data_IF_636282444502
#
_entry.id   IF_636282444502
#
_cell.length_a   1.000
_cell.length_b   1.000
_cell.length_c   1.000
_cell.angle_alpha   90.00
_cell.angle_beta   90.00
_cell.angle_gamma   90.00
#
_symmetry.space_group_name_H-M   'P 1'
#
loop_
_entity.id
_entity.type
_entity.pdbx_description
1 polymer ?
#
# COMPACT_ATOMS: atom_id res chain seq x y z
N UNK A 1 -43.19 -55.40 -9.67
CA UNK A 1 -42.95 -54.44 -8.82
C UNK A 1 -41.77 -53.50 -9.30
N UNK A 2 -41.88 -52.44 -10.14
CA UNK A 2 -40.45 -51.58 -10.29
C UNK A 2 -40.87 -50.33 -9.66
N UNK A 3 -39.81 -50.38 -8.65
CA UNK A 3 -39.25 -48.86 -7.93
C UNK A 3 -39.62 -48.00 -8.75
N UNK A 4 -40.02 -46.87 -8.60
CA UNK A 4 -39.34 -45.47 -9.60
C UNK A 4 -38.90 -44.50 -8.78
N UNK A 5 -37.80 -44.43 -9.09
CA UNK A 5 -37.12 -43.20 -8.60
C UNK A 5 -37.12 -42.04 -8.83
N UNK A 6 -37.45 -41.08 -8.03
CA UNK A 6 -37.62 -40.08 -8.01
C UNK A 6 -37.02 -39.22 -7.73
N UNK A 7 -36.45 -38.39 -8.72
CA UNK A 7 -35.47 -37.43 -9.15
C UNK A 7 -35.89 -35.65 -8.83
N UNK A 8 -34.96 -35.61 -7.35
CA UNK A 8 -35.27 -34.26 -6.84
C UNK A 8 -34.16 -33.53 -7.79
N UNK A 9 -34.98 -32.56 -8.42
CA UNK A 9 -34.02 -31.56 -8.83
C UNK A 9 -34.14 -30.67 -7.51
N UNK A 10 -32.70 -30.85 -7.59
CA UNK A 10 -32.03 -29.83 -6.17
C UNK A 10 -32.23 -28.21 -6.96
N UNK A 11 -32.75 -27.29 -6.70
CA UNK A 11 -32.72 -25.49 -6.93
C UNK A 11 -31.41 -25.15 -6.35
N UNK A 12 -30.49 -24.92 -7.23
CA UNK A 12 -29.18 -24.52 -6.84
C UNK A 12 -29.43 -22.81 -7.06
N UNK A 13 -28.98 -21.80 -5.53
CA UNK A 13 -29.95 -21.03 -5.42
C UNK A 13 -29.20 -20.32 -6.80
N UNK A 14 -29.53 -19.31 -7.67
CA UNK A 14 -29.23 -18.12 -8.14
C UNK A 14 -28.26 -17.20 -8.04
N UNK A 15 -26.89 -17.20 -7.99
CA UNK A 15 -25.69 -16.40 -7.17
C UNK A 15 -26.13 -14.77 -7.90
N UNK A 16 -26.83 -14.42 -7.14
CA UNK A 16 -27.21 -12.82 -6.92
C UNK A 16 -26.03 -12.30 -7.55
N UNK A 17 -25.38 -11.87 -8.53
CA UNK A 17 -24.63 -11.16 -9.29
C UNK A 17 -24.45 -9.61 -8.36
N UNK A 18 -23.22 -9.86 -7.56
CA UNK A 18 -23.12 -8.22 -6.72
C UNK A 18 -22.77 -7.28 -7.87
N UNK A 19 -23.83 -6.16 -7.98
CA UNK A 19 -23.59 -4.95 -8.89
C UNK A 19 -22.23 -4.57 -9.00
N UNK A 20 -21.87 -4.38 -10.54
CA UNK A 20 -20.05 -3.84 -10.41
C UNK A 20 -19.87 -3.23 -9.55
N UNK A 21 -18.47 -2.76 -9.41
CA UNK A 21 -18.26 -1.70 -8.78
C UNK A 21 -17.89 -0.53 -9.51
N UNK A 22 -18.45 0.40 -9.26
CA UNK A 22 -18.33 1.79 -10.46
C UNK A 22 -17.32 3.09 -9.52
N UNK A 23 -17.41 2.83 -8.42
CA UNK A 23 -16.86 4.07 -7.92
C UNK A 23 -15.32 4.30 -7.80
N UNK A 24 -14.88 4.24 -9.28
CA UNK A 24 -12.97 3.75 -8.99
C UNK A 24 -12.46 5.02 -9.01
N UNK A 25 -11.48 5.48 -8.88
CA UNK A 25 -10.29 6.13 -8.61
C UNK A 25 -10.03 6.04 -11.01
N UNK A 26 -9.64 7.38 -11.24
CA UNK A 26 -9.79 7.39 -12.67
C UNK A 26 -10.42 6.62 -13.54
N UNK A 27 -11.81 5.97 -12.85
CA UNK A 27 -12.79 5.93 -14.09
C UNK A 27 -13.24 6.58 -15.26
N UNK A 28 -12.97 8.13 -15.30
CA UNK A 28 -13.83 9.09 -16.13
C UNK A 28 -12.36 9.54 -16.83
N UNK A 29 -11.28 9.26 -15.96
CA UNK A 29 -9.95 10.14 -16.66
C UNK A 29 -9.87 9.82 -18.26
N UNK A 30 -8.94 10.85 -18.90
CA UNK A 30 -8.64 10.49 -20.32
C UNK A 30 -7.75 9.73 -20.04
N UNK A 31 -7.43 8.64 -21.03
CA UNK A 31 -6.16 7.72 -20.96
C UNK A 31 -4.81 8.93 -21.44
N UNK A 32 -3.49 8.30 -20.57
CA UNK A 32 -2.40 9.47 -21.31
C UNK A 32 -1.32 8.51 -20.54
N UNK A 33 -0.05 8.97 -21.01
CA UNK A 33 1.35 8.22 -20.24
C UNK A 33 1.33 8.53 -18.84
N UNK A 34 0.39 8.93 -17.82
CA UNK A 34 0.23 8.89 -16.42
C UNK A 34 -0.79 7.98 -16.09
N UNK A 35 -1.53 7.52 -17.17
CA UNK A 35 -2.58 5.97 -17.01
C UNK A 35 -1.82 4.89 -16.57
N UNK A 36 -2.34 4.48 -15.32
CA UNK A 36 -1.85 2.85 -14.75
C UNK A 36 -1.62 1.88 -16.39
N UNK A 37 -1.02 1.29 -16.67
CA UNK A 37 -0.56 0.51 -17.46
C UNK A 37 -1.38 -0.02 -17.97
N UNK A 38 -1.63 -0.82 -16.58
CA UNK A 38 -2.81 -1.66 -16.66
C UNK A 38 -4.47 -1.39 -17.22
N UNK A 39 -4.50 0.12 -16.79
CA UNK A 39 -5.68 0.83 -17.47
C UNK A 39 -5.93 0.95 -19.03
N UNK A 40 -4.71 1.08 -19.69
CA UNK A 40 -4.02 0.70 -21.10
C UNK A 40 -4.30 -0.56 -21.68
N UNK A 41 -4.07 -1.23 -21.00
CA UNK A 41 -3.91 -2.96 -21.32
C UNK A 41 -5.13 -3.07 -21.42
N UNK A 42 -6.55 -2.71 -20.93
CA UNK A 42 -7.32 -3.29 -20.68
C UNK A 42 -8.32 -2.90 -21.95
N UNK A 43 -8.41 -1.42 -22.23
CA UNK A 43 -8.83 -0.85 -23.51
C UNK A 43 -8.33 -1.56 -24.43
N UNK A 44 -8.89 -2.44 -25.74
CA UNK A 44 -8.39 -2.47 -26.98
C UNK A 44 -7.40 -1.53 -27.61
N UNK A 45 -8.57 -0.25 -28.00
CA UNK A 45 -7.85 0.77 -28.95
C UNK A 45 -6.48 1.38 -27.83
N UNK A 46 -6.44 1.71 -26.72
CA UNK A 46 -5.04 2.22 -26.17
C UNK A 46 -4.22 1.27 -26.23
N UNK A 47 -4.64 -0.05 -26.09
CA UNK A 47 -3.36 -1.15 -25.89
C UNK A 47 -3.01 -1.02 -27.49
N UNK A 48 -3.68 -0.95 -28.54
CA UNK A 48 -3.42 -1.18 -29.97
C UNK A 48 -2.37 -0.12 -30.42
N UNK A 49 -2.76 1.06 -29.48
CA UNK A 49 -1.68 2.37 -29.60
C UNK A 49 -0.55 2.15 -29.13
N UNK A 50 -0.12 1.16 -27.79
CA UNK A 50 0.93 0.94 -27.57
C UNK A 50 2.26 -0.01 -27.94
N UNK A 51 0.93 -1.53 -28.62
CA UNK A 51 1.39 -2.34 -29.89
C UNK A 51 2.34 -1.97 -30.98
N UNK A 52 1.49 -0.84 -31.66
CA UNK A 52 2.02 -0.04 -32.73
C UNK A 52 2.91 1.11 -32.59
N UNK A 53 3.29 2.14 -31.69
CA UNK A 53 3.91 3.33 -31.96
C UNK A 53 4.90 2.97 -30.37
N UNK A 54 4.82 2.12 -29.49
CA UNK A 54 5.72 1.80 -28.28
C UNK A 54 5.44 0.38 -28.28
N UNK A 55 6.26 -0.56 -29.13
CA UNK A 55 6.22 -2.22 -29.00
C UNK A 55 7.26 -2.47 -27.98
N UNK A 56 8.56 -1.51 -27.64
CA UNK A 56 9.49 -1.43 -26.59
C UNK A 56 9.16 -1.67 -25.12
N UNK A 57 8.01 -0.83 -24.79
CA UNK A 57 7.90 -1.27 -23.14
C UNK A 57 7.19 -2.26 -23.08
N UNK A 58 6.52 -3.47 -23.81
CA UNK A 58 6.48 -4.70 -23.89
C UNK A 58 7.77 -5.88 -23.55
N UNK A 59 8.80 -5.13 -23.83
CA UNK A 59 9.86 -5.98 -23.81
C UNK A 59 11.09 -4.78 -22.96
N UNK A 60 10.43 -4.15 -22.10
CA UNK A 60 11.44 -3.41 -20.99
C UNK A 60 11.32 -4.02 -19.74
N UNK A 61 10.11 -5.09 -19.55
CA UNK A 61 9.99 -5.52 -17.90
C UNK A 61 9.75 -7.26 -18.09
N UNK A 62 9.68 -8.07 -17.48
CA UNK A 62 9.44 -9.68 -17.86
C UNK A 62 8.48 -9.63 -18.27
N UNK A 63 7.10 -10.53 -19.25
CA UNK A 63 6.19 -10.35 -19.43
C UNK A 63 4.94 -10.38 -18.34
N UNK A 64 5.29 -11.32 -17.33
CA UNK A 64 4.64 -11.08 -16.04
C UNK A 64 4.10 -9.80 -15.33
N UNK A 65 4.95 -8.80 -15.66
CA UNK A 65 4.43 -7.53 -14.87
C UNK A 65 3.52 -6.64 -16.01
N UNK A 66 2.64 -7.40 -17.26
CA UNK A 66 1.98 -6.60 -17.87
C UNK A 66 0.92 -7.19 -17.82
N UNK A 67 0.37 -7.82 -16.87
CA UNK A 67 -0.88 -8.81 -16.22
C UNK A 67 -1.88 -8.06 -16.37
N UNK A 68 -3.18 -7.94 -16.66
CA UNK A 68 -4.54 -7.21 -16.35
C UNK A 68 -5.51 -7.60 -14.92
N UNK A 69 -5.04 -9.09 -14.62
CA UNK A 69 -5.57 -9.10 -13.54
C UNK A 69 -4.75 -8.98 -12.43
N UNK A 70 -5.44 -7.80 -11.37
CA UNK A 70 -4.95 -7.87 -10.38
C UNK A 70 -4.84 -9.25 -8.89
N UNK A 71 -3.66 -9.31 -8.33
CA UNK A 71 -2.35 -8.55 -7.73
C UNK A 71 -1.56 -8.32 -9.28
N UNK A 72 -1.34 -7.11 -9.62
CA UNK A 72 -0.28 -6.77 -10.78
C UNK A 72 0.99 -5.75 -11.00
N UNK A 73 1.64 -5.58 -11.25
CA UNK A 73 3.01 -4.51 -11.25
C UNK A 73 2.45 -3.58 -12.34
N UNK A 74 1.66 -3.87 -13.27
CA UNK A 74 0.85 -3.23 -14.26
C UNK A 74 0.05 -1.93 -13.65
N UNK A 75 -0.30 -1.90 -12.57
CA UNK A 75 -1.16 -1.51 -11.73
C UNK A 75 -0.80 -0.17 -11.08
N UNK A 76 0.68 -0.34 -11.06
CA UNK A 76 1.58 0.53 -10.10
C UNK A 76 2.29 1.21 -10.52
N UNK A 77 2.35 1.09 -12.19
CA UNK A 77 3.32 1.70 -13.10
C UNK A 77 2.71 2.44 -14.18
N UNK A 78 2.82 3.58 -14.38
CA UNK A 78 2.55 4.40 -15.78
C UNK A 78 3.71 3.96 -16.56
N UNK A 79 3.40 4.78 -17.78
CA UNK A 79 4.58 4.74 -18.68
C UNK A 79 5.94 5.50 -18.90
N UNK A 80 5.00 6.86 -18.12
CA UNK A 80 6.42 7.92 -17.41
C UNK A 80 7.88 7.35 -16.76
N UNK A 81 6.90 6.50 -15.42
CA UNK A 81 7.88 6.21 -14.62
C UNK A 81 8.21 4.94 -15.46
N UNK A 82 7.93 4.09 -16.30
CA UNK A 82 8.52 2.93 -16.89
C UNK A 82 10.00 3.67 -18.16
N UNK A 83 9.47 4.90 -18.12
CA UNK A 83 9.92 5.56 -19.87
C UNK A 83 11.60 6.10 -18.79
N UNK A 84 10.93 6.44 -17.57
CA UNK A 84 12.51 6.96 -16.53
C UNK A 84 13.15 5.35 -16.20
N UNK A 85 12.60 4.85 -15.46
CA UNK A 85 13.44 3.48 -15.04
C UNK A 85 14.40 3.22 -15.95
N UNK A 86 13.92 3.20 -17.42
CA UNK A 86 14.43 2.12 -18.71
C UNK A 86 15.28 3.03 -19.42
N UNK A 87 15.06 4.41 -19.16
CA UNK A 87 15.65 5.46 -20.50
C UNK A 87 14.98 5.68 -21.54
N UNK A 88 13.89 5.26 -21.70
CA UNK A 88 12.91 6.13 -23.02
C UNK A 88 12.97 7.21 -23.61
N UNK A 89 13.19 7.24 -24.77
CA UNK A 89 12.82 9.12 -25.17
C UNK A 89 11.67 9.61 -25.15
N UNK A 90 12.00 10.85 -24.17
CA UNK A 90 10.96 11.86 -23.98
C UNK A 90 10.17 12.35 -25.06
N UNK A 91 10.39 12.87 -26.24
CA UNK A 91 9.79 13.43 -27.20
C UNK A 91 8.46 12.12 -27.72
N UNK A 92 9.15 10.43 -27.86
CA UNK A 92 8.06 9.61 -28.15
C UNK A 92 7.30 9.27 -26.80
N UNK A 93 7.12 9.48 -25.75
CA UNK A 93 6.38 9.64 -24.21
C UNK A 93 5.67 10.86 -25.14
N UNK A 94 6.00 11.88 -25.32
CA UNK A 94 5.21 13.19 -25.58
C UNK A 94 3.71 12.73 -26.82
N UNK A 95 4.56 12.13 -28.04
CA UNK A 95 3.23 11.72 -28.96
C UNK A 95 2.77 10.91 -28.50
N UNK A 96 3.04 9.84 -27.80
CA UNK A 96 2.37 8.79 -27.21
C UNK A 96 0.95 9.46 -26.72
N UNK A 97 1.60 10.07 -25.83
CA UNK A 97 0.59 10.79 -24.74
C UNK A 97 -0.83 11.74 -25.67
N UNK A 98 -0.38 12.38 -26.89
CA UNK A 98 -1.17 12.98 -27.54
C UNK A 98 -2.05 11.89 -28.13
N UNK A 99 -1.42 10.88 -28.63
CA UNK A 99 -2.58 10.02 -29.34
C UNK A 99 -3.36 9.32 -28.45
N UNK A 100 -3.04 8.84 -26.97
CA UNK A 100 -3.68 8.07 -25.84
C UNK A 100 -4.77 9.15 -25.64
N UNK A 101 -4.55 10.10 -25.47
CA UNK A 101 -5.61 11.40 -24.88
C UNK A 101 -6.70 11.95 -26.24
N UNK A 102 -6.43 11.10 -27.26
CA UNK A 102 -7.82 11.50 -28.14
C UNK A 102 -8.57 10.41 -28.23
N UNK A 103 -8.19 9.19 -27.81
CA UNK A 103 -9.05 8.50 -27.60
C UNK A 103 -10.61 8.57 -26.54
N UNK A 104 -11.52 8.05 -26.63
CA UNK A 104 -12.69 8.27 -25.85
C UNK A 104 -12.67 7.01 -25.03
N UNK A 105 -13.22 7.80 -23.41
CA UNK A 105 -13.02 6.81 -22.64
C UNK A 105 -14.63 6.20 -22.89
N UNK A 106 -14.71 5.11 -23.16
CA UNK A 106 -16.31 4.05 -23.60
C UNK A 106 -16.56 4.00 -22.20
N UNK A 107 -17.69 3.34 -22.24
CA UNK A 107 -18.48 2.76 -20.91
C UNK A 107 -17.97 1.31 -20.72
N UNK A 108 -17.06 0.42 -21.52
CA UNK A 108 -16.56 -0.58 -21.45
C UNK A 108 -15.07 -0.31 -20.61
N UNK A 109 -14.86 0.49 -21.17
CA UNK A 109 -13.35 1.30 -20.13
C UNK A 109 -13.35 1.28 -18.80
N UNK A 110 -14.49 2.38 -18.18
CA UNK A 110 -15.43 2.65 -16.74
C UNK A 110 -15.76 1.40 -16.33
N UNK A 111 -16.00 0.29 -16.52
CA UNK A 111 -16.29 -1.21 -16.14
C UNK A 111 -15.25 -1.43 -15.57
N UNK A 112 -14.31 -1.78 -16.79
CA UNK A 112 -12.66 -3.05 -16.52
C UNK A 112 -12.21 -2.01 -15.47
N UNK A 113 -11.96 -0.76 -15.91
CA UNK A 113 -11.01 -0.11 -14.47
C UNK A 113 -11.24 0.17 -13.33
N UNK A 114 -12.89 -0.15 -13.20
CA UNK A 114 -13.33 -0.65 -12.12
C UNK A 114 -12.87 -1.78 -11.09
N UNK A 115 -13.17 -2.80 -11.94
CA UNK A 115 -12.98 -4.39 -11.43
C UNK A 115 -11.93 -4.91 -10.73
N UNK A 116 -10.65 -4.21 -10.86
CA UNK A 116 -9.64 -4.72 -9.77
C UNK A 116 -10.28 -4.16 -7.99
N UNK A 117 -11.73 -3.39 -7.80
CA UNK A 117 -12.11 -2.58 -7.23
C UNK A 117 -13.06 -3.45 -6.11
N UNK A 118 -13.05 -3.98 -4.79
CA UNK A 118 -14.56 -4.40 -4.27
C UNK A 118 -15.45 -4.11 -3.62
N UNK A 119 -16.43 -3.76 -3.30
CA UNK A 119 -17.36 -3.15 -2.46
C UNK A 119 -17.52 -4.96 -0.96
N UNK A 120 -17.19 -5.81 -1.49
CA UNK A 120 -17.13 -7.10 -0.62
C UNK A 120 -17.04 -6.65 0.97
N UNK A 121 -18.28 -7.03 1.84
CA UNK A 121 -18.17 -6.55 2.82
C UNK A 121 -18.03 -7.57 3.79
N UNK A 122 -17.06 -7.80 4.55
CA UNK A 122 -16.79 -9.05 5.41
C UNK A 122 -17.83 -8.81 6.70
N UNK A 123 -18.20 -9.98 7.07
CA UNK A 123 -18.52 -9.92 8.30
C UNK A 123 -17.75 -10.02 9.50
N UNK A 124 -17.30 -8.86 9.95
CA UNK A 124 -16.16 -8.71 11.18
C UNK A 124 -16.55 -9.69 12.59
N UNK A 125 -16.25 -10.44 13.25
CA UNK A 125 -16.12 -10.72 14.43
C UNK A 125 -14.86 -10.65 15.03
N UNK A 126 -15.17 -9.82 16.19
CA UNK A 126 -14.29 -9.15 16.64
C UNK A 126 -13.71 -10.13 17.97
N UNK A 127 -12.49 -10.75 17.97
CA UNK A 127 -11.88 -11.76 19.48
C UNK A 127 -11.87 -10.46 20.51
N UNK A 128 -12.03 -11.28 21.73
CA UNK A 128 -11.77 -10.51 22.88
C UNK A 128 -10.43 -10.16 23.03
N UNK A 129 -10.29 -8.41 23.50
CA UNK A 129 -8.98 -8.09 24.01
C UNK A 129 -8.92 -6.56 23.54
N UNK A 130 -7.98 -5.88 23.63
CA UNK A 130 -7.70 -3.95 23.15
C UNK A 130 -6.33 -3.95 23.39
N UNK A 131 -5.78 -3.17 21.94
CA UNK A 131 -6.63 -2.70 21.42
C UNK A 131 -7.17 -3.90 20.24
N UNK A 132 -8.31 -2.91 19.52
CA UNK A 132 -9.05 -3.89 18.16
C UNK A 132 -8.05 -3.08 17.26
N UNK A 133 -8.16 -4.26 16.51
CA UNK A 133 -6.58 -3.62 15.34
C UNK A 133 -7.78 -4.35 14.19
N UNK A 134 -7.75 -4.02 12.70
CA UNK A 134 -7.27 -5.00 11.56
C UNK A 134 -6.39 -4.45 10.69
N UNK A 135 -5.76 -5.69 10.39
CA UNK A 135 -4.75 -6.00 9.69
C UNK A 135 -5.38 -5.92 8.15
N UNK A 136 -5.36 -5.13 7.36
CA UNK A 136 -5.70 -4.72 6.25
C UNK A 136 -4.40 -4.93 5.40
N UNK A 137 -4.82 -5.87 4.01
CA UNK A 137 -3.54 -6.37 3.40
C UNK A 137 -4.14 -6.68 1.67
N UNK A 138 -5.32 -6.04 1.28
CA UNK A 138 -5.56 -6.19 0.12
C UNK A 138 -4.34 -5.87 -1.02
N UNK A 139 -4.36 -6.53 -2.00
CA UNK A 139 -3.22 -5.70 -3.13
C UNK A 139 -3.80 -5.99 -4.61
N UNK A 140 -3.54 -4.80 -5.24
CA UNK A 140 -4.18 -4.70 -6.51
C UNK A 140 -3.02 -4.44 -7.11
N UNK A 141 -1.50 -4.02 -6.74
CA UNK A 141 -0.35 -4.02 -7.25
C UNK A 141 0.75 -5.07 -7.00
N UNK A 142 2.19 -5.10 -6.54
CA UNK A 142 3.13 -5.64 -6.60
C UNK A 142 2.52 -6.63 -5.37
N UNK A 143 2.52 -7.95 -4.90
CA UNK A 143 2.51 -8.69 -3.78
C UNK A 143 3.79 -9.68 -3.83
N UNK A 144 4.62 -9.31 -3.02
CA UNK A 144 5.41 -10.35 -1.87
C UNK A 144 4.98 -10.99 -0.95
N UNK A 145 4.16 -12.44 -1.61
CA UNK A 145 3.47 -13.33 -0.91
C UNK A 145 3.79 -13.56 0.65
N UNK A 146 5.81 -13.68 0.81
CA UNK A 146 6.28 -14.32 1.94
C UNK A 146 6.52 -13.04 2.44
N UNK A 147 6.86 -11.98 2.22
CA UNK A 147 6.64 -10.56 3.64
C UNK A 147 5.42 -10.47 3.89
N UNK A 148 4.11 -10.65 2.93
CA UNK A 148 2.87 -10.24 3.94
C UNK A 148 2.46 -11.39 4.44
N UNK A 149 2.54 -12.79 4.31
CA UNK A 149 2.60 -14.20 5.07
C UNK A 149 3.00 -13.30 6.58
N UNK A 150 4.41 -13.19 6.62
CA UNK A 150 5.38 -12.94 7.75
C UNK A 150 4.84 -11.86 8.22
N UNK A 151 4.54 -11.07 7.71
CA UNK A 151 4.27 -9.72 8.88
C UNK A 151 2.70 -9.81 9.48
N UNK A 152 1.87 -10.47 8.51
CA UNK A 152 0.28 -11.06 8.88
C UNK A 152 0.37 -12.31 10.44
N UNK A 153 1.34 -12.94 10.48
CA UNK A 153 2.05 -14.10 11.35
C UNK A 153 2.41 -13.24 12.47
N UNK A 154 3.57 -12.21 12.34
CA UNK A 154 3.92 -11.29 13.32
C UNK A 154 2.83 -10.53 13.94
N UNK A 155 1.59 -9.96 13.26
CA UNK A 155 1.09 -9.14 14.21
C UNK A 155 -0.24 -9.76 14.94
N UNK A 156 -0.01 -11.44 14.43
CA UNK A 156 -1.28 -12.00 15.04
C UNK A 156 -0.11 -12.53 16.48
N UNK A 157 0.60 -12.77 16.43
CA UNK A 157 1.62 -13.64 17.25
C UNK A 157 1.61 -12.40 18.50
N UNK A 158 2.17 -11.56 18.20
CA UNK A 158 2.19 -9.76 18.61
C UNK A 158 0.64 -9.90 19.55
N UNK A 159 0.01 -10.00 18.94
CA UNK A 159 -1.57 -9.87 19.18
C UNK A 159 -2.26 -10.97 20.49
N UNK A 160 -1.69 -12.01 20.42
CA UNK A 160 -1.70 -12.90 21.38
C UNK A 160 -1.42 -12.87 22.35
N UNK A 161 0.38 -12.36 22.24
CA UNK A 161 1.22 -12.13 23.53
C UNK A 161 0.72 -10.37 24.12
N UNK A 162 0.07 -9.73 23.59
CA UNK A 162 -0.50 -9.01 24.03
C UNK A 162 -1.98 -8.70 24.72
N UNK A 163 -3.02 -9.61 24.68
CA UNK A 163 -4.01 -9.65 24.77
C UNK A 163 -4.88 -8.88 23.29
N UNK A 164 -4.50 -8.17 22.38
CA UNK A 164 -5.08 -7.55 21.34
C UNK A 164 -6.12 -8.38 20.27
N UNK A 165 -7.35 -7.41 19.92
CA UNK A 165 -8.28 -8.00 19.17
C UNK A 165 -8.20 -7.82 18.06
N UNK A 166 -7.28 -8.41 17.14
CA UNK A 166 -6.77 -8.97 15.43
C UNK A 166 -7.90 -9.36 14.34
N UNK A 167 -8.42 -8.40 13.47
CA UNK A 167 -9.41 -8.93 12.04
C UNK A 167 -7.95 -8.87 11.19
N UNK A 168 -7.99 -10.17 10.01
CA UNK A 168 -7.83 -9.50 8.77
C UNK A 168 -8.44 -9.68 7.68
N UNK A 169 -8.48 -8.47 7.01
CA UNK A 169 -9.36 -8.94 6.03
C UNK A 169 -8.58 -8.29 4.52
N UNK A 170 -8.81 -8.70 3.12
CA UNK A 170 -8.32 -8.31 1.47
C UNK A 170 -9.36 -7.75 1.13
N UNK A 171 -10.25 -6.93 1.49
CA UNK A 171 -11.32 -6.89 0.98
C UNK A 171 -11.64 -5.68 1.55
N UNK A 172 -12.00 -4.56 0.56
CA UNK A 172 -12.19 -3.16 0.10
C UNK A 172 -13.40 -2.63 1.14
N UNK A 173 -14.56 -3.53 0.87
CA UNK A 173 -15.73 -2.96 1.37
C UNK A 173 -15.46 -2.92 2.93
N UNK A 174 -14.56 -3.32 3.77
CA UNK A 174 -14.26 -3.51 5.20
C UNK A 174 -13.83 -1.65 5.83
N UNK A 175 -13.78 -1.01 4.36
CA UNK A 175 -13.24 0.67 4.62
C UNK A 175 -14.87 1.45 4.59
N UNK A 176 -15.34 1.22 5.43
CA UNK A 176 -16.86 2.31 5.53
C UNK A 176 -17.29 2.64 7.48
N UNK A 177 -17.59 3.53 7.24
CA UNK A 177 -17.64 4.39 8.70
C UNK A 177 -18.27 3.47 9.88
N UNK A 178 -18.90 2.12 9.62
CA UNK A 178 -19.73 1.64 9.83
C UNK A 178 -18.94 0.45 10.59
N UNK A 179 -17.94 -0.15 9.84
CA UNK A 179 -17.16 -1.26 10.32
C UNK A 179 -15.76 -0.63 10.84
N UNK A 180 -14.96 0.74 10.17
CA UNK A 180 -14.09 1.68 10.88
C UNK A 180 -14.15 1.83 12.14
N UNK A 181 -15.67 2.39 12.68
CA UNK A 181 -15.30 2.95 14.10
C UNK A 181 -15.47 1.75 14.97
N UNK A 182 -15.31 0.45 14.50
CA UNK A 182 -15.11 -0.87 15.32
C UNK A 182 -13.29 -1.06 15.77
N UNK A 183 -12.70 -0.17 14.76
CA UNK A 183 -11.48 -0.68 15.10
C UNK A 183 -10.61 0.58 16.12
N UNK A 184 -9.58 0.28 16.90
CA UNK A 184 -8.50 1.51 17.42
C UNK A 184 -7.31 1.85 16.54
N UNK A 185 -6.84 0.96 15.85
CA UNK A 185 -5.92 1.12 14.98
C UNK A 185 -6.28 0.32 13.53
N UNK A 186 -5.90 0.85 12.34
CA UNK A 186 -5.83 -0.19 11.29
C UNK A 186 -4.34 -0.27 10.41
N UNK A 187 -3.59 -1.26 10.76
CA UNK A 187 -2.20 -1.80 10.17
C UNK A 187 -2.75 -2.08 8.78
N UNK A 188 -1.97 -1.44 7.77
CA UNK A 188 -1.90 -1.65 6.17
C UNK A 188 -0.35 -2.50 5.93
N UNK A 189 -0.95 -4.18 5.99
CA UNK A 189 0.33 -4.99 5.67
C UNK A 189 0.63 -4.99 4.17
N UNK A 190 1.93 -4.40 3.75
CA UNK A 190 2.64 -4.86 2.27
C UNK A 190 1.31 -4.26 1.31
N UNK A 191 0.77 -3.14 1.34
CA UNK A 191 -0.53 -3.07 0.34
C UNK A 191 -0.04 -1.92 -0.12
N UNK A 192 0.03 -2.51 -1.50
CA UNK A 192 0.32 -1.99 -2.97
C UNK A 192 -0.66 -1.59 -4.07
N UNK A 193 -0.59 -1.10 -4.48
CA UNK A 193 -1.42 -0.86 -5.47
C UNK A 193 -2.76 0.18 -5.40
N UNK A 194 -3.49 0.87 -6.00
CA UNK A 194 -4.94 1.19 -5.54
C UNK A 194 -5.69 0.71 -5.24
N UNK A 195 -6.10 0.22 -3.55
CA UNK A 195 -7.04 -0.65 -2.92
C UNK A 195 -8.47 -0.53 -2.77
N UNK A 196 -8.50 0.91 -3.07
CA UNK A 196 -9.59 1.07 -2.44
C UNK A 196 -10.92 2.60 -3.38
N UNK A 197 -12.23 2.05 -3.26
CA UNK A 197 -12.90 2.87 -3.81
C UNK A 197 -12.86 4.33 -3.51
N UNK A 198 -13.48 5.01 -4.44
CA UNK A 198 -13.58 6.66 -3.94
C UNK A 198 -14.39 6.88 -2.60
N UNK A 199 -15.69 6.14 -2.12
CA UNK A 199 -16.51 6.01 -1.29
C UNK A 199 -15.52 5.72 0.34
N UNK A 200 -14.70 4.55 -0.10
CA UNK A 200 -13.91 3.83 0.85
C UNK A 200 -12.81 4.76 1.21
N UNK A 201 -11.81 5.40 0.27
CA UNK A 201 -10.96 6.31 0.61
C UNK A 201 -11.50 7.73 1.46
N UNK A 202 -12.81 8.58 1.32
CA UNK A 202 -13.25 9.06 1.88
C UNK A 202 -13.62 8.70 3.14
N UNK A 203 -14.01 7.37 3.58
CA UNK A 203 -14.23 6.63 5.03
C UNK A 203 -12.93 6.67 5.24
N UNK A 204 -11.71 5.76 4.77
CA UNK A 204 -10.34 5.71 5.52
C UNK A 204 -9.96 7.11 6.09
N UNK A 205 -9.97 8.07 4.96
CA UNK A 205 -9.39 9.60 5.55
C UNK A 205 -9.90 10.15 6.91
N UNK A 206 -11.71 9.93 6.54
CA UNK A 206 -12.36 10.19 7.82
C UNK A 206 -12.04 9.52 8.31
N UNK A 207 -11.81 8.56 9.16
CA UNK A 207 -11.32 7.74 10.31
C UNK A 207 -10.58 8.02 10.51
N UNK A 208 -9.20 8.33 10.01
CA UNK A 208 -8.07 9.22 10.41
C UNK A 208 -7.76 10.53 10.95
N UNK A 209 -8.36 11.31 9.88
CA UNK A 209 -8.46 12.91 10.73
C UNK A 209 -9.41 12.89 12.08
N UNK A 210 -10.62 11.72 12.38
CA UNK A 210 -10.85 12.01 13.48
C UNK A 210 -10.64 11.02 14.82
N UNK A 211 -9.35 10.53 14.24
CA UNK A 211 -8.34 10.13 15.63
C UNK A 211 -8.03 8.85 15.31
N UNK A 212 -8.74 8.03 14.26
CA UNK A 212 -8.14 6.36 13.76
C UNK A 212 -6.85 6.14 13.96
N UNK A 213 -5.90 5.30 14.29
CA UNK A 213 -4.94 5.05 14.45
C UNK A 213 -4.40 4.15 12.79
N UNK A 214 -3.06 4.37 12.51
CA UNK A 214 -2.81 3.81 11.28
C UNK A 214 -1.47 3.23 11.50
N UNK A 215 -1.23 2.22 11.19
CA UNK A 215 0.12 1.89 11.26
C UNK A 215 0.59 0.56 9.36
N UNK A 216 1.33 1.10 9.09
CA UNK A 216 1.62 0.74 7.74
C UNK A 216 3.03 0.57 7.52
N UNK A 217 3.32 -0.94 7.37
CA UNK A 217 4.92 -1.62 6.93
C UNK A 217 4.74 -1.87 5.34
N UNK A 218 6.17 -1.66 5.03
CA UNK A 218 6.85 -1.79 4.05
C UNK A 218 6.37 -1.23 2.75
N UNK A 219 5.49 -2.02 1.78
CA UNK A 219 4.97 -1.93 0.31
C UNK A 219 4.23 -0.52 1.01
N UNK A 220 3.75 -0.62 2.06
CA UNK A 220 2.64 0.63 2.37
C UNK A 220 3.14 1.82 2.50
N UNK A 221 4.29 2.23 1.23
CA UNK A 221 4.18 3.66 1.47
C UNK A 221 3.96 3.96 0.25
N UNK A 222 2.84 3.27 -0.77
CA UNK A 222 2.91 3.67 -1.91
C UNK A 222 3.80 2.86 -2.93
N UNK A 223 3.64 3.22 -4.08
CA UNK A 223 4.56 2.83 -5.58
C UNK A 223 5.07 3.40 -6.14
N UNK A 224 5.56 3.16 -7.38
CA UNK A 224 6.39 3.94 -7.99
C UNK A 224 5.42 5.19 -9.30
N UNK A 225 3.88 4.96 -8.78
CA UNK A 225 3.00 6.06 -9.62
C UNK A 225 1.59 5.51 -8.40
N UNK A 226 1.20 6.88 -8.22
CA UNK A 226 0.22 6.49 -7.06
C UNK A 226 -0.93 8.05 -7.77
N UNK A 227 -2.29 7.31 -7.57
CA UNK A 227 -4.02 7.82 -8.00
C UNK A 227 -4.13 8.40 -6.84
N UNK A 228 -3.67 8.44 -5.70
CA UNK A 228 -4.12 9.59 -4.35
C UNK A 228 -3.26 10.15 -3.64
N UNK A 229 -2.90 11.56 -4.09
CA UNK A 229 -2.11 12.52 -3.53
C UNK A 229 -2.56 12.28 -2.27
N UNK A 230 -3.56 12.36 -1.35
CA UNK A 230 -3.82 12.90 0.00
C UNK A 230 -3.06 11.57 0.83
N UNK A 231 -3.03 10.33 0.44
CA UNK A 231 -2.17 9.31 1.00
C UNK A 231 -0.57 9.90 1.23
N UNK A 232 -0.13 9.62 0.28
CA UNK A 232 1.34 9.76 -0.30
C UNK A 232 1.67 11.22 0.69
N UNK A 233 0.92 12.36 0.08
CA UNK A 233 1.71 13.70 0.64
C UNK A 233 1.38 13.82 2.13
N UNK A 234 -0.37 13.39 2.46
CA UNK A 234 -0.37 13.96 3.53
C UNK A 234 -0.29 12.54 4.81
N UNK A 235 -1.01 11.78 4.86
CA UNK A 235 -0.69 10.31 5.55
C UNK A 235 0.43 10.02 5.53
N UNK A 236 1.24 9.44 4.42
CA UNK A 236 2.30 8.93 4.81
C UNK A 236 3.65 9.69 5.15
N UNK A 237 3.36 11.29 3.82
CA UNK A 237 4.57 12.53 4.01
C UNK A 237 5.78 12.43 2.98
N UNK A 238 5.13 11.15 1.90
CA UNK A 238 6.58 10.59 0.89
C UNK A 238 6.28 9.32 0.08
N UNK A 239 6.34 9.40 -0.98
CA UNK A 239 6.04 8.10 -1.76
C UNK A 239 7.66 7.09 -2.23
N UNK A 240 7.67 6.14 -2.29
CA UNK A 240 8.06 4.94 -2.32
C UNK A 240 8.85 5.77 -3.74
N UNK A 241 10.13 5.45 -4.22
CA UNK A 241 10.81 5.56 -5.43
C UNK A 241 11.84 4.62 -5.63
N UNK A 242 12.48 3.56 -4.58
CA UNK A 242 13.22 2.15 -5.30
C UNK A 242 13.78 1.46 -4.06
N UNK A 243 14.62 0.77 -4.16
CA UNK A 243 15.20 0.33 -3.54
C UNK A 243 16.73 -0.31 -4.49
N UNK A 244 17.99 -0.43 -3.95
CA UNK A 244 18.93 -1.01 -4.52
C UNK A 244 18.48 -2.59 -4.91
N UNK A 245 18.86 -2.94 -6.64
CA UNK A 245 18.64 -4.27 -7.00
C UNK A 245 20.20 -5.16 -6.62
N UNK A 246 21.05 -4.91 -6.38
CA UNK A 246 22.33 -5.75 -6.91
C UNK A 246 23.62 -4.89 -5.71
N UNK A 247 23.77 -5.94 -4.44
CA UNK A 247 22.28 -6.94 -3.77
C UNK A 247 21.24 -6.18 -3.44
N UNK A 248 20.01 -6.83 -3.38
CA UNK A 248 18.89 -6.32 -3.35
C UNK A 248 18.17 -6.43 -1.71
N UNK A 249 19.13 -7.29 -0.94
CA UNK A 249 19.17 -7.65 0.26
C UNK A 249 20.77 -7.13 0.69
N UNK A 250 20.24 -6.22 1.68
CA UNK A 250 21.85 -5.94 2.34
C UNK A 250 21.72 -6.06 3.80
N UNK A 251 22.67 -6.14 4.60
CA UNK A 251 23.42 -5.64 5.69
C UNK A 251 23.09 -4.11 5.85
N UNK A 252 22.26 -3.39 6.95
CA UNK A 252 22.32 -1.99 7.06
C UNK A 252 21.94 -1.71 8.82
N UNK A 253 22.96 -0.66 9.02
CA UNK A 253 22.67 -0.43 10.61
C UNK A 253 21.47 0.55 10.86
N UNK A 254 20.39 0.01 11.28
CA UNK A 254 19.19 1.21 11.48
C UNK A 254 19.68 2.02 12.80
N UNK A 255 19.57 3.03 13.11
CA UNK A 255 20.20 4.08 13.64
C UNK A 255 18.03 4.72 14.65
N UNK A 256 18.63 5.04 15.91
CA UNK A 256 17.12 5.31 16.61
C UNK A 256 17.34 6.49 16.80
N UNK A 257 17.24 7.34 16.36
CA UNK A 257 16.90 8.73 16.51
C UNK A 257 16.10 9.34 17.68
N UNK A 258 14.51 8.85 17.56
CA UNK A 258 13.56 9.57 18.36
C UNK A 258 13.49 8.58 20.06
N UNK A 259 14.51 9.21 20.48
CA UNK A 259 14.58 7.39 22.03
C UNK A 259 14.29 8.55 23.36
N UNK A 260 12.77 9.60 23.04
CA UNK A 260 11.94 9.99 23.88
C UNK A 260 10.29 9.66 23.40
N UNK A 261 10.36 9.25 22.11
CA UNK A 261 9.13 8.48 21.50
C UNK A 261 8.79 7.41 22.47
N UNK A 262 7.60 6.95 22.73
CA UNK A 262 7.14 6.20 23.01
C UNK A 262 7.12 4.39 22.05
N UNK A 263 7.59 4.75 20.92
CA UNK A 263 7.94 3.62 19.74
C UNK A 263 9.64 3.43 20.23
N UNK A 264 10.55 4.18 20.45
CA UNK A 264 11.68 3.88 20.73
C UNK A 264 12.30 3.22 22.02
N UNK A 265 11.14 3.31 23.07
CA UNK A 265 10.99 2.44 24.29
C UNK A 265 11.86 1.03 24.00
N UNK A 266 12.79 0.46 25.26
CA UNK A 266 13.28 -0.50 25.08
C UNK A 266 14.29 -0.95 23.93
N UNK A 267 14.21 -0.01 22.93
CA UNK A 267 15.24 -0.28 21.49
C UNK A 267 16.64 0.34 21.59
N UNK A 268 17.13 -0.67 21.08
CA UNK A 268 19.02 -0.16 21.73
C UNK A 268 19.20 1.14 20.60
N UNK A 269 20.37 1.98 20.69
CA UNK A 269 20.82 3.04 19.74
C UNK A 269 20.93 2.54 18.49
N UNK A 270 21.23 1.47 18.17
CA UNK A 270 21.43 1.12 16.31
C UNK A 270 20.73 -0.32 16.98
N UNK A 271 21.15 -1.04 15.81
CA UNK A 271 21.27 -2.43 15.00
C UNK A 271 21.48 -2.90 14.08
N UNK A 272 22.18 -4.02 13.43
CA UNK A 272 22.38 -3.96 11.90
C UNK A 272 20.81 -5.18 12.07
N UNK A 273 20.46 -4.94 10.76
CA UNK A 273 19.27 -6.24 10.27
C UNK A 273 19.83 -5.91 8.42
N UNK A 274 19.49 -7.51 8.05
CA UNK A 274 19.33 -7.93 6.58
C UNK A 274 17.74 -7.46 6.16
N UNK A 275 18.01 -6.43 5.31
CA UNK A 275 16.06 -6.44 4.30
C UNK A 275 16.64 -5.78 2.57
N UNK A 276 15.53 -5.62 3.02
CA UNK A 276 15.13 -4.32 1.42
C UNK A 276 15.38 -2.76 2.19
N UNK A 277 16.19 -1.83 1.24
CA UNK A 277 15.88 -1.10 1.50
C UNK A 277 15.69 -0.07 0.84
N UNK A 278 14.01 0.67 1.15
CA UNK A 278 13.52 1.79 0.55
C UNK A 278 14.41 3.28 0.23
N UNK A 279 14.11 3.88 -0.53
CA UNK A 279 14.39 5.40 -0.96
C UNK A 279 13.10 6.13 -1.13
N UNK A 280 12.90 7.18 -0.74
CA UNK A 280 11.54 7.85 -0.57
C UNK A 280 12.02 8.90 -2.41
N UNK A 281 10.38 9.31 -2.40
CA UNK A 281 10.82 10.61 -3.34
C UNK A 281 11.36 12.23 -3.20
N UNK A 282 10.96 12.00 -1.73
CA UNK A 282 11.53 13.35 -0.44
C UNK A 282 11.58 12.67 0.71
N UNK A 283 12.91 13.60 1.31
CA UNK A 283 13.20 13.20 2.66
C UNK A 283 11.88 13.47 3.67
N UNK A 284 11.17 12.26 4.54
CA UNK A 284 9.72 12.80 5.12
C UNK A 284 9.88 13.48 6.33
N UNK A 285 11.25 13.88 6.81
CA UNK A 285 11.76 14.37 8.01
C UNK A 285 10.44 15.72 8.11
N UNK A 286 10.31 16.52 7.35
CA UNK A 286 9.55 17.63 7.38
C UNK A 286 7.82 17.52 7.37
N UNK A 287 7.82 17.75 8.83
CA UNK A 287 6.25 17.27 9.17
C UNK A 287 6.01 15.91 9.69
N UNK A 288 7.43 15.27 9.83
CA UNK A 288 7.21 13.62 10.46
C UNK A 288 8.30 13.82 11.85
N UNK A 289 7.91 12.91 12.85
CA UNK A 289 8.78 12.17 13.97
C UNK A 289 9.57 11.67 13.70
N UNK A 290 10.18 11.44 13.16
CA UNK A 290 11.18 10.45 12.89
C UNK A 290 11.85 9.59 14.10
N UNK A 291 11.60 8.57 13.94
CA UNK A 291 11.91 7.19 15.13
C UNK A 291 13.29 6.91 14.72
N UNK A 292 13.63 5.98 13.44
CA UNK A 292 14.66 5.34 12.81
C UNK A 292 15.56 6.17 11.58
N UNK A 293 16.38 5.66 11.45
CA UNK A 293 16.83 5.88 10.08
C UNK A 293 18.23 4.88 9.44
N UNK A 294 18.39 4.93 8.43
CA UNK A 294 19.55 4.40 7.91
C UNK A 294 20.62 5.03 7.84
N UNK A 295 21.88 4.31 8.37
CA UNK A 295 23.26 4.63 7.76
C UNK A 295 23.72 4.11 6.66
N UNK A 296 23.83 5.34 5.91
CA UNK A 296 23.95 4.92 4.19
C UNK A 296 25.65 4.73 4.27
N UNK A 297 26.55 4.72 4.87
CA UNK A 297 27.54 4.56 5.11
C UNK A 297 27.83 3.10 5.60
N UNK A 298 26.94 2.30 6.10
CA UNK A 298 26.50 0.21 6.17
C UNK A 298 25.99 -0.22 5.09
N UNK A 299 25.60 0.17 3.71
CA UNK A 299 25.17 -0.65 3.26
C UNK A 299 25.42 0.23 1.67
N UNK A 300 24.76 -0.08 0.54
CA UNK A 300 25.19 0.08 -0.93
C UNK A 300 23.95 0.73 -1.14
N UNK A 301 23.70 2.30 -1.13
CA UNK A 301 21.97 2.61 -2.02
C UNK A 301 22.53 3.11 -3.19
N UNK A 302 23.46 3.07 -3.81
CA UNK A 302 23.79 3.92 -4.97
C UNK A 302 23.62 5.08 -5.28
N UNK A 303 22.41 5.27 -6.33
CA UNK A 303 21.56 6.12 -7.14
C UNK A 303 20.08 6.36 -6.44
N UNK A 304 20.16 5.66 -5.00
CA UNK A 304 19.10 6.27 -4.62
C UNK A 304 19.21 6.56 -2.97
N UNK A 305 20.89 7.16 -2.45
CA UNK A 305 21.40 7.84 -1.79
C UNK A 305 20.00 8.65 -1.40
N UNK A 306 19.86 8.98 -0.14
CA UNK A 306 18.89 10.01 0.23
C UNK A 306 20.15 10.83 1.45
N UNK A 307 20.96 10.53 1.82
CA UNK A 307 22.24 11.04 3.32
C UNK A 307 21.49 11.04 4.21
N UNK A 308 20.23 11.71 4.67
CA UNK A 308 19.26 11.34 5.27
C UNK A 308 18.04 10.53 5.21
N UNK A 309 18.38 9.70 5.74
CA UNK A 309 17.59 8.31 5.28
C UNK A 309 16.66 7.90 6.08
N UNK A 310 15.50 8.78 6.53
CA UNK A 310 14.82 8.21 7.58
C UNK A 310 13.98 6.60 7.12
N UNK A 311 13.65 5.88 7.93
CA UNK A 311 13.24 4.41 7.43
C UNK A 311 11.84 4.32 8.70
N UNK A 312 11.65 4.99 9.56
CA UNK A 312 10.72 4.71 10.36
C UNK A 312 10.28 6.05 10.77
N UNK A 313 9.10 6.57 11.32
CA UNK A 313 8.43 7.70 11.32
C UNK A 313 7.16 7.72 11.65
N UNK A 314 6.61 9.16 12.05
CA UNK A 314 5.41 9.42 12.56
C UNK A 314 4.82 10.20 11.92
N UNK A 315 3.39 10.63 11.99
CA UNK A 315 2.75 12.26 11.43
C UNK A 315 1.74 11.96 12.40
N UNK A 316 0.94 13.33 12.23
CA UNK A 316 -0.38 13.73 12.82
C UNK A 316 -1.07 14.50 11.45
N UNK A 317 -2.35 13.49 11.53
CA UNK A 317 -3.41 13.82 10.52
C UNK A 317 -4.37 14.39 11.02
N UNK A 318 -4.88 14.96 11.23
CA UNK A 318 -6.15 15.99 12.06
C UNK A 318 -6.02 15.37 13.35
N UNK A 319 -6.83 14.34 14.29
CA UNK A 319 -6.16 13.59 15.31
C UNK A 319 -5.56 12.41 15.42
N UNK A 320 -5.71 11.96 14.27
CA UNK A 320 -4.67 10.70 13.97
C UNK A 320 -3.86 10.76 13.86
N UNK A 321 -3.20 9.02 14.63
CA UNK A 321 -1.80 8.94 14.49
C UNK A 321 -1.17 7.70 13.13
N UNK A 322 -0.44 8.68 12.65
CA UNK A 322 0.23 7.73 11.74
C UNK A 322 1.78 7.33 11.86
N UNK A 323 1.42 5.81 12.29
CA UNK A 323 2.92 5.17 11.97
C UNK A 323 3.55 4.55 10.81
N UNK A 324 4.67 5.30 9.88
CA UNK A 324 4.95 4.05 8.73
C UNK A 324 6.46 4.20 9.04
N UNK A 325 6.80 2.29 8.48
CA UNK A 325 8.22 1.85 8.88
C UNK A 325 8.56 1.29 7.10
N UNK A 326 9.80 1.51 6.48
CA UNK A 326 9.73 1.01 5.08
C UNK A 326 10.49 -0.62 5.56
N UNK A 327 10.64 -0.73 6.54
CA UNK A 327 11.44 -2.32 7.07
C UNK A 327 9.97 -3.38 6.70
N UNK A 328 10.66 -4.54 6.19
CA UNK A 328 9.71 -5.39 6.81
C UNK A 328 9.67 -6.65 4.91
N UNK A 329 10.48 -6.16 4.28
CA UNK A 329 10.39 -7.18 3.00
C UNK A 329 10.81 -8.67 3.13
N UNK A 330 11.95 -8.83 4.15
CA UNK A 330 12.49 -10.27 4.68
C UNK A 330 11.45 -10.88 5.84
N UNK A 331 11.16 -12.23 5.27
CA UNK A 331 10.27 -13.13 6.13
C UNK A 331 10.57 -12.69 7.45
N UNK A 332 12.33 -13.02 7.53
CA UNK A 332 13.44 -13.05 8.87
C UNK A 332 13.15 -11.66 9.61
N UNK A 333 12.75 -10.08 9.51
CA UNK A 333 12.69 -9.08 9.55
C UNK A 333 11.33 -9.02 10.86
N UNK A 334 10.29 -9.94 10.36
CA UNK A 334 9.94 -10.01 11.62
C UNK A 334 9.43 -10.77 12.91
N UNK A 335 10.60 -11.38 12.42
CA UNK A 335 11.04 -12.15 13.73
C UNK A 335 12.50 -11.62 14.39
N UNK A 336 12.94 -10.38 14.11
CA UNK A 336 14.20 -9.62 14.56
C UNK A 336 13.43 -8.96 15.92
N UNK A 337 13.89 -9.28 17.28
CA UNK A 337 13.56 -8.59 18.39
C UNK A 337 13.53 -6.93 18.57
N UNK A 338 14.60 -6.50 17.79
CA UNK A 338 14.17 -4.69 17.63
C UNK A 338 13.27 -4.37 17.15
N UNK A 339 13.03 -5.45 15.72
CA UNK A 339 11.66 -4.30 14.68
C UNK A 339 10.48 -5.29 15.61
N UNK A 340 10.29 -6.04 16.24
CA UNK A 340 9.22 -6.63 16.83
C UNK A 340 9.19 -5.81 17.97
N UNK A 341 9.93 -5.48 18.72
CA UNK A 341 9.21 -4.12 19.78
C UNK A 341 9.11 -3.21 19.23
N UNK A 342 9.63 -2.63 18.16
CA UNK A 342 8.72 -1.44 17.27
C UNK A 342 7.48 -1.23 16.87
N UNK A 343 6.87 -2.88 16.14
CA UNK A 343 6.01 -2.51 15.61
C UNK A 343 5.09 -2.64 16.72
N UNK A 344 5.73 -3.58 17.80
CA UNK A 344 4.54 -3.21 19.27
C UNK A 344 4.60 -2.04 20.08
N UNK A 345 5.12 -1.01 19.97
CA UNK A 345 5.05 -0.15 20.76
C UNK A 345 4.53 1.34 19.66
N UNK A 346 4.47 0.71 18.11
CA UNK A 346 3.95 1.94 17.18
C UNK A 346 2.50 1.36 17.32
N UNK A 347 2.00 0.08 17.58
CA UNK A 347 0.78 -0.47 17.13
C UNK A 347 0.25 0.42 18.89
N UNK A 348 0.79 0.19 19.85
CA UNK A 348 0.13 0.40 21.29
C UNK A 348 0.21 2.03 21.12
N UNK A 349 1.07 3.06 20.57
CA UNK A 349 1.15 4.40 20.22
C UNK A 349 -0.10 4.76 19.40
N UNK A 350 -0.61 3.99 18.16
CA UNK A 350 -0.97 4.54 17.13
C UNK A 350 -2.53 3.84 17.55
N UNK A 351 -2.44 3.22 18.58
CA UNK A 351 -4.10 2.75 19.16
C UNK A 351 -4.43 3.51 20.46
N UNK A 352 -3.40 4.30 20.99
CA UNK A 352 -3.58 5.02 22.32
C UNK A 352 -4.49 6.70 21.33
N UNK A 353 -5.58 6.65 22.48
CA UNK A 353 -6.35 8.00 21.97
C UNK A 353 -5.99 8.85 23.10
N UNK A 354 -4.98 8.89 24.05
CA UNK A 354 -4.69 9.56 25.03
C UNK A 354 -3.40 10.31 24.93
N UNK A 355 -2.40 10.18 23.50
CA UNK A 355 -1.39 10.73 23.07
C UNK A 355 -2.03 12.09 22.54
N UNK A 356 -2.31 13.08 22.71
CA UNK A 356 -2.83 14.43 21.38
C UNK A 356 -1.03 14.31 20.53
N UNK A 357 -1.81 14.28 19.39
CA UNK A 357 -0.81 14.08 18.71
C UNK A 357 -0.42 16.02 18.70
N UNK A 358 0.44 16.29 18.64
CA UNK A 358 0.47 17.99 18.48
C UNK A 358 0.41 18.34 16.68
N UNK A 359 -0.37 19.04 17.03
CA UNK A 359 -0.72 19.71 15.26
C UNK A 359 0.59 20.26 15.51
N UNK A 360 1.47 19.66 13.93
CA UNK A 360 2.53 20.11 13.07
C UNK A 360 2.28 21.20 13.11
N UNK A 361 3.26 22.04 13.84
CA UNK A 361 3.41 23.64 13.51
C UNK A 361 3.88 23.78 11.98
N UNK A 362 3.41 24.42 11.29
CA UNK A 362 3.86 24.42 9.95
C UNK A 362 4.92 25.38 9.70
N UNK A 363 6.14 25.32 9.10
CA UNK A 363 7.58 25.93 9.31
C UNK A 363 7.42 27.52 8.99
N UNK A 364 7.47 28.07 9.75
CA UNK A 364 7.92 29.79 9.36
C UNK A 364 8.04 29.68 7.90
N UNK A 365 7.22 30.87 7.09
CA UNK A 365 7.69 30.64 5.76
C UNK A 365 8.70 31.97 5.31
#
# INVERSE_FOLDING_TARGET
MAVGAALMLALLPAAVSAKPVTDCALRDAPFSTESPIVDLLLSPAAKAILETDAPDIFTALPPRFFSTKAPTFAAILNLKALAKMKNLPADKMTALDAKLRALPVTAADKVARCARYDDDRPTITLPKGKPRLLIFEKINGFRDGPSVDAARAAFQVMAQRKGWAVVVSDKGGVMTPALLRQFDAIIWNNVSGDVLTLAQRAAFKSYIEQGGGYVAVHGSSGDPSTFWPWYVDTLVGTQFAGHPMDPQFQDAKVVVEGRSHPIAAGLPDQWVMNDEWYSFTANPRPGSAVIATLDEGSYKPGALAMGDHPIAWTRCVGKGRVFYSGIGHRPATYADPHYVTMLENAVAWAASRRSACPALTPPAG
#
